data_IF_298285271933
#
_entry.id   IF_298285271933
#
_cell.length_a   1.000
_cell.length_b   1.000
_cell.length_c   1.000
_cell.angle_alpha   90.00
_cell.angle_beta   90.00
_cell.angle_gamma   90.00
#
_symmetry.space_group_name_H-M   'P 1'
#
loop_
_entity.id
_entity.type
_entity.pdbx_description
1 polymer ?
#
# COMPACT_ATOMS: atom_id res chain seq x y z
N UNK A 1 -0.95 -19.36 -11.49
CA UNK A 1 -2.63 -18.63 -10.47
C UNK A 1 -1.63 -17.98 -9.54
N UNK A 2 -0.80 -18.29 -8.60
CA UNK A 2 -0.23 -17.38 -7.63
C UNK A 2 -0.03 -16.15 -7.67
N UNK A 3 0.95 -15.87 -8.70
CA UNK A 3 1.63 -14.79 -9.16
C UNK A 3 0.40 -13.67 -9.12
N UNK A 4 -1.02 -14.23 -9.59
CA UNK A 4 -1.99 -13.10 -9.83
C UNK A 4 -2.37 -12.37 -8.73
N UNK A 5 -2.51 -12.95 -7.58
CA UNK A 5 -3.12 -13.27 -6.28
C UNK A 5 -2.10 -11.64 -5.58
N UNK A 6 -0.42 -12.16 -5.87
CA UNK A 6 0.08 -11.45 -5.47
C UNK A 6 0.17 -10.02 -6.24
N UNK A 7 -0.55 -9.87 -7.70
CA UNK A 7 0.22 -8.89 -8.33
C UNK A 7 -1.09 -7.09 -7.91
N UNK A 8 -2.37 -8.34 -7.25
CA UNK A 8 -3.36 -7.84 -7.36
C UNK A 8 -3.43 -7.46 -5.61
N UNK A 9 -2.44 -8.02 -4.76
CA UNK A 9 -1.79 -7.75 -2.93
C UNK A 9 -1.04 -5.93 -3.41
N UNK A 10 -0.36 -6.00 -4.69
CA UNK A 10 0.57 -5.35 -5.10
C UNK A 10 -0.09 -3.97 -5.50
N UNK A 11 -1.37 -3.64 -5.72
CA UNK A 11 -2.22 -2.58 -6.41
C UNK A 11 -1.75 -1.50 -5.48
N UNK A 12 -2.00 -1.04 -4.18
CA UNK A 12 -1.70 -0.03 -3.41
C UNK A 12 0.19 0.43 -3.76
N UNK A 13 0.81 -0.13 -3.58
CA UNK A 13 2.29 -0.37 -3.80
C UNK A 13 2.61 -0.05 -5.60
N UNK A 14 1.44 -0.39 -6.58
CA UNK A 14 1.50 0.19 -7.49
C UNK A 14 1.10 1.68 -8.02
N UNK A 15 -0.02 1.50 -7.47
CA UNK A 15 -0.48 2.99 -7.50
C UNK A 15 0.46 3.88 -6.94
N UNK A 16 0.90 3.91 -6.07
CA UNK A 16 2.16 4.54 -5.16
C UNK A 16 2.79 4.86 -5.94
N UNK A 17 3.29 3.65 -6.70
CA UNK A 17 4.64 4.09 -8.25
C UNK A 17 4.54 5.05 -8.92
N UNK A 18 3.20 4.64 -9.34
CA UNK A 18 2.95 5.39 -10.63
C UNK A 18 1.77 6.29 -11.15
N UNK A 19 1.05 6.46 -9.67
CA UNK A 19 -0.43 7.28 -9.49
C UNK A 19 -0.05 7.62 -8.12
N UNK A 20 0.73 8.14 -7.44
CA UNK A 20 0.28 9.07 -6.14
C UNK A 20 -0.49 9.56 -5.62
N UNK A 21 -0.59 10.67 -6.55
CA UNK A 21 -2.10 11.20 -6.75
C UNK A 21 -3.52 10.68 -6.26
N UNK A 22 -3.87 9.45 -7.08
CA UNK A 22 -4.86 8.66 -6.62
C UNK A 22 -4.98 8.14 -4.81
N UNK A 23 -3.26 8.40 -4.27
CA UNK A 23 -3.97 8.03 -3.01
C UNK A 23 -4.17 9.81 -1.89
N UNK A 24 -3.45 10.64 -2.64
CA UNK A 24 -3.65 11.71 -1.36
C UNK A 24 -5.14 12.40 -2.08
N UNK A 25 -5.94 11.61 -3.07
CA UNK A 25 -7.10 12.08 -3.46
C UNK A 25 -8.51 11.26 -2.66
N UNK A 26 -9.23 11.73 -1.65
CA UNK A 26 -10.22 11.82 -1.01
C UNK A 26 -10.74 10.47 -1.74
N UNK A 27 -11.86 10.98 -3.38
CA UNK A 27 -12.32 10.34 -3.77
C UNK A 27 -11.94 8.93 -4.27
N UNK A 28 -10.89 8.83 -5.18
CA UNK A 28 -9.86 7.66 -4.93
C UNK A 28 -9.47 6.66 -4.10
N UNK A 29 -8.99 7.66 -2.96
CA UNK A 29 -8.55 6.80 -1.54
C UNK A 29 -10.14 6.21 -1.32
N UNK A 30 -11.15 6.54 -0.90
CA UNK A 30 -12.40 5.62 -0.71
C UNK A 30 -12.86 4.70 -1.28
N UNK A 31 -12.68 4.87 -2.85
CA UNK A 31 -12.90 4.01 -3.86
C UNK A 31 -11.68 2.60 -3.71
N UNK A 32 -10.76 2.72 -3.27
CA UNK A 32 -9.43 1.89 -3.27
C UNK A 32 -9.62 1.06 -1.84
N UNK A 33 -10.45 1.74 -0.88
CA UNK A 33 -10.69 1.34 0.37
C UNK A 33 -11.59 0.04 0.42
N UNK A 34 -12.54 0.95 0.01
CA UNK A 34 -13.50 -0.35 -0.53
C UNK A 34 -13.26 -1.65 -1.10
N UNK A 35 -12.41 -1.34 -2.37
CA UNK A 35 -11.69 -2.42 -3.12
C UNK A 35 -10.97 -3.62 -2.22
N UNK A 36 -10.54 -2.26 -1.09
CA UNK A 36 -9.49 -3.51 -0.52
C UNK A 36 -9.92 -4.42 0.91
N UNK A 37 -11.03 -3.46 1.38
CA UNK A 37 -11.76 -4.41 2.45
C UNK A 37 -12.51 -5.46 1.88
N UNK A 38 -13.17 -5.75 0.33
CA UNK A 38 -13.23 -6.85 -0.13
C UNK A 38 -12.49 -7.66 -0.69
N UNK A 39 -11.01 -7.19 -0.67
CA UNK A 39 -10.11 -8.19 -1.29
C UNK A 39 -9.67 -9.04 0.16
N UNK A 40 -9.55 -8.10 1.19
CA UNK A 40 -9.39 -8.83 2.92
C UNK A 40 -10.30 -9.58 3.23
N UNK A 41 -11.75 -9.31 3.17
CA UNK A 41 -12.93 -10.12 3.44
C UNK A 41 -12.47 -11.76 2.33
N UNK A 42 -12.31 -11.36 1.40
CA UNK A 42 -12.05 -12.61 0.45
C UNK A 42 -10.69 -13.12 1.11
N UNK A 43 -9.66 -12.88 1.59
CA UNK A 43 -8.61 -13.40 2.07
C UNK A 43 -8.87 -14.09 3.53
N UNK A 44 -9.39 -13.27 4.12
CA UNK A 44 -10.48 -13.85 5.32
C UNK A 44 -10.84 -15.22 5.63
N UNK A 45 -11.95 -15.26 4.48
CA UNK A 45 -12.71 -16.35 4.19
C UNK A 45 -12.16 -17.92 3.75
N UNK A 46 -11.41 -17.29 2.83
CA UNK A 46 -10.41 -17.99 2.25
C UNK A 46 -9.06 -18.75 3.42
N UNK A 47 -8.87 -18.09 4.61
CA UNK A 47 -8.19 -18.09 5.62
C UNK A 47 -9.03 -19.24 6.10
N UNK A 48 -9.60 -18.91 7.06
CA UNK A 48 -10.95 -19.35 7.54
C UNK A 48 -11.48 -21.50 7.36
N UNK A 49 -11.77 -21.26 5.74
CA UNK A 49 -12.14 -22.62 4.98
C UNK A 49 -10.69 -23.27 4.69
N UNK A 50 -9.67 -22.97 5.04
CA UNK A 50 -8.47 -23.66 5.28
C UNK A 50 -7.74 -23.64 3.30
N UNK A 51 -8.66 -23.61 2.84
CA UNK A 51 -7.65 -23.12 0.95
C UNK A 51 -6.57 -22.02 1.51
N UNK A 52 -6.92 -20.99 2.34
CA UNK A 52 -5.78 -20.13 2.70
C UNK A 52 -4.37 -20.28 2.82
N UNK A 53 -4.08 -21.04 3.47
CA UNK A 53 -3.00 -22.11 4.24
C UNK A 53 -1.84 -22.31 3.32
N UNK A 54 -0.93 -21.21 3.35
CA UNK A 54 0.70 -21.72 2.51
C UNK A 54 0.03 -21.46 1.06
N UNK A 55 -1.26 -20.20 0.72
CA UNK A 55 -1.21 -19.96 -0.96
C UNK A 55 -1.41 -18.47 -1.02
N UNK A 56 -0.89 -18.30 -1.62
CA UNK A 56 -0.56 -16.77 -2.32
C UNK A 56 -1.84 -16.12 -1.96
N UNK A 57 -3.36 -16.22 -2.13
CA UNK A 57 -4.29 -16.04 -1.53
C UNK A 57 -4.27 -14.80 -0.76
N UNK A 58 -2.80 -14.99 0.49
CA UNK A 58 -2.77 -14.50 2.04
C UNK A 58 -1.66 -12.96 1.44
N UNK A 59 -1.77 -13.17 0.00
CA UNK A 59 -1.15 -11.37 -0.30
C UNK A 59 -2.58 -10.56 -0.45
N UNK A 60 -4.12 -11.29 -0.40
CA UNK A 60 -4.90 -9.99 -0.50
C UNK A 60 -5.00 -9.01 0.81
N UNK A 61 -4.36 -9.49 2.23
CA UNK A 61 -4.62 -8.96 2.93
C UNK A 61 -3.79 -7.24 3.11
N UNK A 62 -2.61 -7.36 2.13
CA UNK A 62 -1.68 -6.34 2.16
C UNK A 62 -2.07 -5.22 1.27
N UNK A 63 -2.96 -5.19 0.35
CA UNK A 63 -3.62 -3.78 0.37
C UNK A 63 -4.19 -3.46 1.09
N UNK A 64 -4.90 -3.80 1.91
CA UNK A 64 -5.51 -2.95 3.42
C UNK A 64 -4.36 -2.43 3.90
N UNK A 65 -3.71 -3.39 4.54
CA UNK A 65 -2.22 -2.96 5.27
C UNK A 65 -1.51 -1.76 5.00
N UNK A 66 -0.96 -1.82 3.87
CA UNK A 66 -0.19 -0.94 2.82
C UNK A 66 -1.17 0.28 2.77
N UNK A 67 -2.58 0.18 2.45
CA UNK A 67 -2.82 1.50 2.28
C UNK A 67 -3.36 2.14 3.95
N UNK A 68 -3.57 1.19 5.11
CA UNK A 68 -3.52 2.20 6.18
C UNK A 68 -2.54 2.64 6.74
N UNK A 69 -1.05 1.92 6.05
CA UNK A 69 0.07 2.44 6.59
C UNK A 69 0.71 3.86 5.77
N UNK A 70 0.13 3.83 4.50
CA UNK A 70 0.12 5.06 3.30
C UNK A 70 -0.84 6.29 4.69
N UNK A 71 -1.84 5.78 4.71
CA UNK A 71 -2.42 6.85 5.76
C UNK A 71 -2.42 7.54 6.91
N UNK A 72 -1.71 6.70 7.31
CA UNK A 72 -0.48 6.90 9.16
C UNK A 72 0.54 8.14 8.35
N UNK A 73 1.55 7.09 7.56
CA UNK A 73 2.85 7.65 7.36
C UNK A 73 2.27 9.45 6.70
N UNK A 74 1.10 9.97 5.27
CA UNK A 74 0.98 11.11 5.10
C UNK A 74 0.34 11.93 6.06
N UNK A 75 -0.62 11.29 7.28
CA UNK A 75 -1.14 12.10 7.80
C UNK A 75 -0.02 13.03 9.34
N UNK A 76 1.00 11.91 9.50
CA UNK A 76 2.22 11.98 10.30
C UNK A 76 2.78 13.59 9.58
N UNK A 77 3.19 13.12 8.20
CA UNK A 77 4.26 13.95 7.07
C UNK A 77 3.62 15.18 7.27
N UNK A 78 2.15 15.61 6.76
CA UNK A 78 1.57 16.58 7.15
C UNK A 78 1.65 17.53 8.37
N UNK A 79 1.43 16.47 9.45
CA UNK A 79 1.25 17.35 10.69
C UNK A 79 2.55 17.70 11.45
N UNK A 80 3.51 17.17 10.60
CA UNK A 80 4.96 17.74 11.10
C UNK A 80 5.37 18.94 9.53
N UNK A 81 4.68 18.95 8.70
CA UNK A 81 5.34 19.65 7.77
C UNK A 81 4.76 20.55 6.67
N UNK A 82 3.35 20.44 7.40
CA UNK A 82 2.07 21.28 6.72
C UNK A 82 1.76 21.16 5.12
N UNK A 83 2.39 20.17 4.84
CA UNK A 83 2.08 19.94 3.00
C UNK A 83 2.20 18.20 3.00
N UNK A 84 1.96 17.58 1.56
CA UNK A 84 1.61 16.57 0.79
C UNK A 84 3.58 16.66 0.80
N UNK A 85 3.78 14.98 0.46
CA UNK A 85 5.08 14.69 0.44
C UNK A 85 4.76 14.23 -1.34
N UNK A 86 5.74 15.18 -2.06
CA UNK A 86 6.15 15.14 -3.28
C UNK A 86 6.68 13.81 -3.98
N UNK A 87 6.37 13.21 -5.06
CA UNK A 87 6.76 11.80 -5.83
C UNK A 87 8.39 11.99 -6.19
N UNK A 88 9.20 11.83 -5.46
CA UNK A 88 10.92 11.85 -5.39
C UNK A 88 11.63 10.79 -6.36
N UNK A 89 10.71 9.40 -6.63
CA UNK A 89 11.09 8.45 -7.36
C UNK A 89 11.66 8.59 -8.90
N UNK A 90 11.15 9.56 -9.28
CA UNK A 90 11.73 10.18 -10.97
C UNK A 90 12.27 11.27 -10.64
N UNK A 91 12.42 12.27 -9.48
CA UNK A 91 12.98 13.35 -9.41
C UNK A 91 14.25 13.44 -8.39
N UNK A 92 15.35 12.61 -8.61
CA UNK A 92 16.64 13.47 -7.32
C UNK A 92 16.47 14.58 -7.40
N UNK A 93 16.14 15.39 -6.65
CA UNK A 93 16.69 16.58 -6.31
C UNK A 93 17.20 16.84 -4.42
N UNK A 94 18.43 17.14 -4.07
CA UNK A 94 18.72 16.90 -2.75
C UNK A 94 17.72 18.00 -1.97
N UNK A 95 16.61 18.71 -2.68
CA UNK A 95 15.89 19.88 -1.94
C UNK A 95 14.64 18.62 -1.51
N UNK A 96 14.59 17.65 -1.98
CA UNK A 96 13.42 16.54 -1.94
C UNK A 96 13.70 15.23 -0.58
N UNK A 97 15.17 15.80 -0.27
CA UNK A 97 15.35 14.41 0.95
C UNK A 97 13.91 14.00 1.78
N UNK A 98 13.67 14.75 2.40
CA UNK A 98 12.69 14.34 3.25
C UNK A 98 11.14 13.97 2.44
N UNK A 99 11.32 13.94 1.12
CA UNK A 99 9.90 13.48 0.55
C UNK A 99 10.15 12.30 0.20
N UNK A 100 11.71 11.73 -0.39
CA UNK A 100 12.60 11.35 -0.21
C UNK A 100 12.85 9.63 0.90
N UNK A 101 12.64 10.65 1.78
CA UNK A 101 12.60 9.30 3.12
C UNK A 101 11.45 9.04 3.22
N UNK A 102 10.06 9.81 3.01
CA UNK A 102 8.70 9.38 2.70
C UNK A 102 8.24 8.15 2.03
N UNK A 103 8.69 8.32 0.33
CA UNK A 103 8.85 6.97 -0.03
C UNK A 103 9.80 6.27 0.35
N UNK A 104 10.62 6.10 0.96
CA UNK A 104 11.65 4.93 1.13
C UNK A 104 10.73 4.20 2.36
N UNK A 105 10.19 4.95 3.39
CA UNK A 105 9.53 4.43 4.72
C UNK A 105 8.14 3.49 4.23
N UNK A 106 7.53 4.20 3.67
CA UNK A 106 6.33 3.63 2.24
C UNK A 106 6.81 2.23 1.76
N UNK A 107 7.63 2.36 1.25
CA UNK A 107 8.30 0.84 0.35
C UNK A 107 8.81 -0.37 1.14
N UNK A 108 9.53 0.23 2.24
CA UNK A 108 10.08 -0.55 3.19
C UNK A 108 9.01 -1.44 3.86
N UNK A 109 7.85 -0.36 4.50
CA UNK A 109 6.84 -1.13 4.91
C UNK A 109 5.94 -2.08 4.30
N UNK A 110 5.62 -1.51 2.92
CA UNK A 110 5.04 -2.43 1.72
C UNK A 110 5.98 -3.46 1.57
N UNK A 111 7.11 -4.45 1.21
CA UNK A 111 7.78 -4.73 1.32
C UNK A 111 7.67 -5.76 2.38
N UNK A 112 8.12 -5.33 3.60
CA UNK A 112 7.97 -6.25 5.03
C UNK A 112 6.57 -6.99 4.96
N UNK A 113 5.71 -6.11 4.41
CA UNK A 113 3.90 -6.42 4.80
C UNK A 113 4.04 -7.54 3.70
N UNK A 114 4.44 -8.14 2.49
CA UNK A 114 4.29 -8.70 1.84
C UNK A 114 5.55 -10.20 2.25
N UNK A 115 6.41 -10.07 3.02
CA UNK A 115 7.14 -10.73 3.34
C UNK A 115 6.69 -12.08 4.68
N UNK A 116 5.77 -11.19 5.36
CA UNK A 116 5.23 -11.77 6.60
C UNK A 116 4.20 -12.53 6.03
N UNK A 117 3.41 -12.15 4.98
CA UNK A 117 1.28 -12.74 4.46
C UNK A 117 2.14 -14.17 3.36
N UNK A 118 3.59 -14.28 2.57
CA UNK A 118 3.72 -14.80 1.69
C UNK A 118 5.06 -16.09 2.65
#
# INVERSE_FOLDING_TARGET
>A
MNVIFIIIGMNVSLIFLFDKSKLDSKEWFFKLLILNVILFLIALISYFTGFGKNTAINSLFVPLMAQFAYYVLSKSFYLKYKRNSVDTFWTMDKSLFLDGWFNYMFWLISILLFLFVL
#
